data_IF_958595276455
#
_entry.id   IF_958595276455
#
_cell.length_a   1.000
_cell.length_b   1.000
_cell.length_c   1.000
_cell.angle_alpha   90.00
_cell.angle_beta   90.00
_cell.angle_gamma   90.00
#
_symmetry.space_group_name_H-M   'P 1'
#
loop_
_entity.id
_entity.type
_entity.pdbx_description
1 polymer ?
#
# COMPACT_ATOMS: atom_id res chain seq x y z
N UNK A 1 -19.79 31.24 -17.29
CA UNK A 1 -19.26 31.13 -16.10
C UNK A 1 -19.15 29.64 -15.58
N UNK A 2 -18.86 28.28 -16.84
CA UNK A 2 -18.29 27.57 -16.72
C UNK A 2 -17.36 26.68 -15.47
N UNK A 3 -16.42 27.78 -15.64
CA UNK A 3 -14.78 27.99 -15.46
C UNK A 3 -14.54 27.12 -14.11
N UNK A 4 -15.37 26.95 -12.74
CA UNK A 4 -15.22 27.38 -11.41
C UNK A 4 -14.98 25.53 -11.27
N UNK A 5 -15.95 24.42 -11.88
CA UNK A 5 -16.60 23.19 -11.86
C UNK A 5 -14.81 22.69 -12.39
N UNK A 6 -14.93 22.92 -14.25
CA UNK A 6 -13.64 22.47 -15.23
C UNK A 6 -12.89 23.61 -14.51
N UNK A 7 -12.57 24.66 -13.54
CA UNK A 7 -11.23 24.72 -12.85
C UNK A 7 -11.21 24.05 -11.26
N UNK A 8 -12.09 23.57 -10.94
CA UNK A 8 -11.57 22.47 -9.54
C UNK A 8 -11.14 21.35 -10.24
N UNK A 9 -12.08 20.73 -11.08
CA UNK A 9 -11.16 19.30 -11.46
C UNK A 9 -10.08 19.32 -12.54
N UNK A 10 -9.73 20.55 -12.85
CA UNK A 10 -8.58 21.59 -13.56
C UNK A 10 -7.36 21.59 -12.64
N UNK A 11 -7.81 21.90 -11.45
CA UNK A 11 -6.89 22.60 -10.48
C UNK A 11 -6.05 21.67 -9.51
N UNK A 12 -6.09 20.39 -10.00
CA UNK A 12 -5.16 19.12 -9.68
C UNK A 12 -5.67 18.36 -8.46
N UNK A 13 -6.97 18.29 -7.55
CA UNK A 13 -7.53 17.71 -6.61
C UNK A 13 -7.94 16.44 -7.32
N UNK A 14 -8.20 16.06 -8.56
CA UNK A 14 -8.31 15.07 -9.56
C UNK A 14 -9.84 14.27 -8.45
N UNK A 15 -10.94 13.63 -9.17
CA UNK A 15 -12.36 13.28 -9.35
C UNK A 15 -12.25 11.77 -7.90
N UNK A 16 -10.70 11.14 -7.53
CA UNK A 16 -10.36 10.91 -6.46
C UNK A 16 -10.91 11.37 -5.44
N UNK A 17 -10.91 12.58 -5.12
CA UNK A 17 -10.80 13.45 -3.79
C UNK A 17 -12.52 13.29 -3.32
N UNK A 18 -13.24 13.39 -4.70
CA UNK A 18 -15.22 13.48 -4.59
C UNK A 18 -15.74 12.85 -4.09
N UNK A 19 -16.80 12.98 -3.31
CA UNK A 19 -17.99 12.18 -3.12
C UNK A 19 -18.84 11.62 -4.33
N UNK A 20 -19.54 10.66 -3.63
CA UNK A 20 -20.46 10.42 -5.17
C UNK A 20 -21.47 11.57 -5.48
N UNK A 21 -22.02 12.06 -4.01
CA UNK A 21 -22.65 13.67 -4.00
C UNK A 21 -22.53 14.40 -4.23
N UNK A 22 -21.20 14.97 -4.56
CA UNK A 22 -20.40 16.11 -5.01
C UNK A 22 -20.47 16.06 -6.56
N UNK A 23 -20.01 14.33 -7.21
CA UNK A 23 -19.79 14.21 -8.56
C UNK A 23 -21.49 14.90 -8.63
N UNK A 24 -22.67 14.10 -8.28
CA UNK A 24 -23.53 14.15 -8.81
C UNK A 24 -24.05 15.80 -8.71
N UNK A 25 -23.93 16.68 -7.97
CA UNK A 25 -24.44 17.71 -7.53
C UNK A 25 -23.58 18.73 -8.74
N UNK A 26 -22.27 18.30 -8.88
CA UNK A 26 -21.41 18.77 -10.25
C UNK A 26 -21.66 18.78 -11.74
N UNK A 27 -22.61 17.13 -11.97
CA UNK A 27 -22.98 16.96 -13.32
C UNK A 27 -24.26 17.38 -13.43
N UNK A 28 -25.01 17.64 -12.35
CA UNK A 28 -26.56 18.25 -12.04
C UNK A 28 -26.57 19.85 -12.75
N UNK A 29 -25.18 20.41 -12.23
CA UNK A 29 -24.71 21.94 -12.47
C UNK A 29 -24.52 21.97 -13.90
N UNK A 30 -23.89 21.26 -14.62
CA UNK A 30 -23.71 20.81 -16.17
C UNK A 30 -25.09 20.78 -16.76
N UNK A 31 -25.74 19.95 -16.55
CA UNK A 31 -27.09 19.87 -17.22
C UNK A 31 -27.87 20.83 -17.14
N UNK A 32 -27.87 21.90 -16.03
CA UNK A 32 -28.41 22.97 -15.75
C UNK A 32 -28.27 24.11 -16.85
N UNK A 33 -26.89 24.27 -17.47
CA UNK A 33 -25.83 25.16 -18.35
C UNK A 33 -26.14 24.72 -19.45
N UNK A 34 -26.65 23.39 -19.45
CA UNK A 34 -27.19 23.15 -21.18
C UNK A 34 -25.44 22.03 -21.70
N UNK A 35 -24.66 22.04 -20.35
CA UNK A 35 -23.48 21.61 -21.56
C UNK A 35 -23.43 20.11 -21.48
N UNK A 36 -24.24 19.32 -20.39
CA UNK A 36 -24.39 18.25 -20.46
C UNK A 36 -25.77 17.33 -20.80
N UNK A 37 -26.18 16.30 -21.47
CA UNK A 37 -27.39 16.31 -21.86
C UNK A 37 -28.32 15.66 -20.63
N UNK A 38 -29.77 16.12 -20.35
CA UNK A 38 -30.11 15.33 -19.30
C UNK A 38 -30.19 13.88 -19.11
N UNK A 39 -30.21 13.16 -20.78
CA UNK A 39 -30.02 11.65 -20.50
C UNK A 39 -28.40 11.22 -20.41
N UNK A 40 -27.35 11.87 -20.15
CA UNK A 40 -26.09 11.23 -20.39
C UNK A 40 -25.29 11.35 -18.87
N UNK A 41 -26.48 12.63 -18.19
CA UNK A 41 -26.16 13.08 -16.91
C UNK A 41 -25.83 11.72 -16.26
N UNK A 42 -26.46 10.52 -15.91
CA UNK A 42 -26.29 9.38 -14.79
C UNK A 42 -25.26 9.15 -15.28
N UNK A 43 -24.44 8.69 -16.45
CA UNK A 43 -23.74 7.97 -17.01
C UNK A 43 -22.11 8.37 -16.60
N UNK A 44 -22.33 9.91 -17.14
CA UNK A 44 -21.22 10.46 -16.62
C UNK A 44 -20.86 10.69 -15.01
N UNK A 45 -21.80 10.60 -14.14
CA UNK A 45 -21.89 10.21 -12.73
C UNK A 45 -20.75 9.26 -12.54
N UNK A 46 -21.63 8.17 -13.15
CA UNK A 46 -21.21 6.91 -12.85
C UNK A 46 -19.33 6.79 -13.36
N UNK A 47 -19.46 7.21 -14.68
CA UNK A 47 -17.45 6.83 -15.22
C UNK A 47 -16.95 8.18 -14.28
N UNK A 48 -17.18 9.00 -13.83
CA UNK A 48 -16.38 9.93 -13.07
C UNK A 48 -16.60 9.36 -11.42
N UNK A 49 -17.58 8.72 -10.96
CA UNK A 49 -17.13 7.78 -9.52
C UNK A 49 -16.50 6.82 -9.91
N UNK A 50 -16.36 6.03 -11.13
CA UNK A 50 -15.41 4.79 -11.23
C UNK A 50 -13.99 5.02 -11.41
N UNK A 51 -13.74 6.35 -12.14
CA UNK A 51 -12.40 6.64 -12.09
C UNK A 51 -11.79 7.63 -10.83
N UNK A 52 -12.56 7.78 -9.88
CA UNK A 52 -11.94 8.60 -8.86
C UNK A 52 -11.99 7.10 -7.82
N UNK A 53 -12.66 6.16 -7.80
CA UNK A 53 -11.91 4.71 -7.33
C UNK A 53 -11.14 4.30 -7.72
N UNK A 54 -10.72 4.19 -9.05
CA UNK A 54 -9.61 3.90 -9.72
C UNK A 54 -8.19 4.58 -9.37
N UNK A 55 -8.19 5.80 -9.21
CA UNK A 55 -7.16 6.87 -9.23
C UNK A 55 -7.03 6.74 -7.53
N UNK A 56 -8.42 6.33 -6.91
CA UNK A 56 -7.40 6.27 -5.41
C UNK A 56 -6.80 5.06 -5.04
N UNK A 57 -7.28 3.90 -6.08
CA UNK A 57 -6.27 2.92 -5.40
C UNK A 57 -4.96 2.91 -5.88
N UNK A 58 -4.39 3.24 -7.03
CA UNK A 58 -3.31 3.83 -7.67
C UNK A 58 -2.75 4.65 -6.88
N UNK A 59 -3.35 5.70 -6.12
CA UNK A 59 -2.73 6.64 -5.56
C UNK A 59 -2.31 5.89 -3.63
N UNK A 60 -3.23 5.00 -3.33
CA UNK A 60 -2.66 4.32 -2.42
C UNK A 60 -1.69 3.28 -2.40
N UNK A 61 -1.35 2.56 -3.52
CA UNK A 61 -0.35 1.80 -4.26
C UNK A 61 1.37 2.54 -4.19
N UNK A 62 0.52 4.09 -4.63
CA UNK A 62 2.19 4.54 -4.88
C UNK A 62 2.40 4.88 -3.97
N UNK A 63 1.81 5.36 -2.41
CA UNK A 63 1.98 5.59 -1.38
C UNK A 63 2.13 4.63 -0.47
N UNK A 64 1.93 3.24 -1.02
CA UNK A 64 2.55 1.91 0.00
C UNK A 64 4.02 1.67 -0.97
N UNK A 65 4.16 2.10 -1.76
CA UNK A 65 5.39 1.42 -2.36
C UNK A 65 6.75 2.53 -2.18
N UNK A 66 5.81 3.66 -2.10
CA UNK A 66 6.78 4.88 -1.31
C UNK A 66 7.32 4.72 0.25
N UNK A 67 6.77 4.12 0.95
CA UNK A 67 6.57 3.67 2.42
C UNK A 67 7.93 2.80 2.80
N UNK A 68 7.05 1.47 1.55
CA UNK A 68 8.18 0.47 1.27
C UNK A 68 9.57 0.85 1.35
N UNK A 69 9.92 1.36 -0.01
CA UNK A 69 10.98 1.94 -0.56
C UNK A 69 12.04 2.67 1.08
N UNK A 70 11.11 3.76 1.24
CA UNK A 70 11.88 4.46 2.70
C UNK A 70 12.01 3.44 3.65
N UNK A 71 11.67 2.46 3.77
CA UNK A 71 11.97 1.26 5.45
C UNK A 71 13.41 0.84 4.82
N UNK A 72 13.26 0.72 3.42
CA UNK A 72 13.96 -0.20 3.11
C UNK A 72 15.61 0.77 3.01
N UNK A 73 15.04 1.95 3.04
CA UNK A 73 16.24 2.80 2.88
C UNK A 73 17.09 2.95 4.23
N UNK A 74 16.02 2.76 5.26
CA UNK A 74 16.50 3.26 6.91
C UNK A 74 17.06 1.90 7.39
N UNK A 75 16.95 0.77 6.57
CA UNK A 75 16.84 -0.50 7.16
C UNK A 75 16.35 -0.77 8.46
N UNK A 76 14.73 -0.48 8.20
CA UNK A 76 13.73 -0.97 9.23
C UNK A 76 13.22 -1.99 9.09
N UNK A 77 13.58 -3.14 9.37
CA UNK A 77 13.20 -4.63 9.11
C UNK A 77 11.17 -4.42 8.95
N UNK A 78 10.80 -4.79 8.23
CA UNK A 78 9.74 -5.34 8.00
C UNK A 78 8.98 -6.41 8.75
N UNK A 79 7.70 -6.29 9.42
CA UNK A 79 7.30 -7.77 10.23
C UNK A 79 7.45 -9.08 9.30
N UNK A 80 7.50 -9.40 7.88
CA UNK A 80 8.26 -10.56 6.63
C UNK A 80 9.58 -10.58 7.51
N UNK A 81 10.18 -9.49 7.54
CA UNK A 81 11.65 -9.77 8.00
C UNK A 81 12.49 -10.16 9.35
N UNK A 82 11.18 -9.84 9.98
CA UNK A 82 11.76 -10.47 11.49
C UNK A 82 12.18 -11.72 11.56
N UNK A 83 13.11 -11.99 11.84
CA UNK A 83 13.61 -14.03 12.04
C UNK A 83 12.22 -14.47 13.28
N UNK A 84 11.14 -15.67 13.08
CA UNK A 84 10.63 -16.31 14.59
C UNK A 84 11.67 -16.61 15.17
N UNK A 85 11.19 -16.95 16.50
CA UNK A 85 12.04 -17.43 17.50
C UNK A 85 12.61 -18.90 17.33
N UNK A 86 12.07 -19.48 16.71
CA UNK A 86 12.43 -21.09 16.09
C UNK A 86 13.44 -20.86 15.15
N UNK A 87 13.68 -19.75 13.88
CA UNK A 87 14.91 -19.64 12.93
C UNK A 87 15.78 -19.09 13.90
N UNK A 88 15.62 -18.30 15.00
CA UNK A 88 16.63 -17.72 15.60
C UNK A 88 17.37 -19.06 16.63
N UNK A 89 16.57 -19.82 17.12
CA UNK A 89 16.79 -20.18 17.47
C UNK A 89 17.75 -21.65 17.43
N UNK A 90 17.57 -21.60 15.91
CA UNK A 90 18.10 -22.76 14.89
C UNK A 90 19.41 -21.93 15.03
N UNK A 91 19.73 -20.96 14.28
CA UNK A 91 20.77 -20.15 13.97
C UNK A 91 21.68 -20.33 15.07
N UNK A 92 20.85 -20.24 16.04
CA UNK A 92 21.88 -20.28 17.74
C UNK A 92 22.17 -21.40 17.60
N UNK A 93 21.62 -22.31 17.86
CA UNK A 93 21.89 -23.59 18.19
C UNK A 93 23.14 -23.95 17.04
N UNK A 94 23.32 -24.21 15.88
CA UNK A 94 24.05 -24.55 14.52
C UNK A 94 25.13 -23.56 15.14
N UNK A 95 25.54 -22.23 15.02
CA UNK A 95 26.86 -21.07 15.67
C UNK A 95 27.39 -22.34 16.99
N UNK A 96 26.46 -22.44 18.11
CA UNK A 96 26.92 -23.32 19.60
C UNK A 96 27.49 -24.01 18.98
N UNK A 97 26.86 -25.06 18.35
CA UNK A 97 27.73 -26.44 17.75
C UNK A 97 29.42 -26.34 16.68
N UNK A 98 28.98 -25.37 16.15
CA UNK A 98 30.28 -24.74 15.69
C UNK A 98 31.59 -24.21 16.72
N UNK A 99 30.97 -23.92 17.09
CA UNK A 99 31.86 -23.14 18.53
C UNK A 99 32.40 -24.40 19.14
N UNK A 100 31.56 -24.72 20.51
CA UNK A 100 31.81 -26.30 21.00
C UNK A 100 32.79 -27.53 19.96
N UNK A 101 32.59 -27.57 18.38
CA UNK A 101 33.27 -28.11 17.92
C UNK A 101 34.95 -27.65 17.79
N UNK A 102 35.03 -26.27 17.47
CA UNK A 102 36.39 -25.29 17.43
C UNK A 102 37.01 -25.55 18.21
N UNK A 103 36.30 -25.58 19.16
CA UNK A 103 36.74 -25.41 20.91
C UNK A 103 37.21 -26.47 21.69
N UNK A 104 36.81 -27.72 20.92
CA UNK A 104 37.09 -29.03 21.46
C UNK A 104 35.96 -29.24 22.72
N UNK A 105 35.57 -28.20 23.46
CA UNK A 105 34.97 -28.06 24.87
C UNK A 105 33.38 -29.52 25.12
N UNK A 106 32.78 -29.42 23.76
CA UNK A 106 31.58 -30.62 23.82
C UNK A 106 32.42 -32.04 23.36
N UNK A 107 31.58 -33.27 23.93
CA UNK A 107 31.44 -34.66 23.41
C UNK A 107 30.88 -34.84 22.17
N UNK A 108 30.86 -36.03 21.53
CA UNK A 108 29.50 -36.21 20.38
C UNK A 108 28.29 -36.47 20.90
N UNK A 109 28.28 -36.49 22.41
CA UNK A 109 26.96 -36.72 23.10
C UNK A 109 25.89 -35.43 23.42
N UNK A 110 26.82 -34.11 23.87
CA UNK A 110 26.47 -33.09 24.05
C UNK A 110 26.08 -32.96 22.86
N UNK A 111 26.68 -32.62 21.83
CA UNK A 111 26.30 -32.37 20.31
C UNK A 111 25.12 -32.79 19.99
N UNK A 112 24.44 -33.88 20.22
CA UNK A 112 23.64 -34.85 19.69
C UNK A 112 22.26 -34.57 20.32
N UNK A 113 22.66 -34.00 21.96
CA UNK A 113 21.37 -33.50 22.35
C UNK A 113 20.60 -31.55 21.70
N UNK A 114 21.70 -31.15 21.33
CA UNK A 114 21.35 -30.04 20.91
C UNK A 114 20.88 -30.00 19.99
N UNK A 115 20.87 -31.20 18.65
CA UNK A 115 20.42 -31.50 17.58
C UNK A 115 18.77 -31.68 17.80
N UNK A 116 18.19 -32.51 18.98
CA UNK A 116 16.62 -33.07 19.09
C UNK A 116 16.12 -31.12 19.17
#
# INVERSE_FOLDING_TARGET
MAGLIEKSINMGLGVFSYSREKIEEVVDDLVNRGEVARKDAKDLVNDLVKKGEEQRDDVKKMIRDEILEALDYKDIARKEDLINKEDLRKIIREELIDILQEKEIATKTDISELKK
#
